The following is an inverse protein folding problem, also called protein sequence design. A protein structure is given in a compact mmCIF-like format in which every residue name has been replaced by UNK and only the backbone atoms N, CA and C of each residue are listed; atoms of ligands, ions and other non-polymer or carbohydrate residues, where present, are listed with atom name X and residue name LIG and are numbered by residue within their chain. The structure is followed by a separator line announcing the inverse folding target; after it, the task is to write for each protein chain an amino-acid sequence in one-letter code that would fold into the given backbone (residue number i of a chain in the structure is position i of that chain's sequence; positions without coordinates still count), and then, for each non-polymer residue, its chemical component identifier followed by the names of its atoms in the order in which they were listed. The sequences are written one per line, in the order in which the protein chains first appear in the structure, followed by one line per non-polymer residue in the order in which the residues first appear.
data_IF_418368190080
#
_entry.id   IF_418368190080
#
_cell.length_a   1.000
_cell.length_b   1.000
_cell.length_c   1.000
_cell.angle_alpha   90.00
_cell.angle_beta   90.00
_cell.angle_gamma   90.00
#
_symmetry.space_group_name_H-M   'P 1'
#
loop_
_entity.id
_entity.type
_entity.pdbx_description
1 polymer ?
#
# COMPACT_ATOMS: atom_id res chain seq x y z
N UNK A 1 -19.11 17.31 4.79
CA UNK A 1 -19.25 16.19 5.71
C UNK A 1 -17.41 15.90 5.23
N UNK A 2 -16.90 15.78 6.56
CA UNK A 2 -15.45 15.64 6.57
C UNK A 2 -15.09 14.55 6.22
N UNK A 3 -14.76 13.85 5.01
CA UNK A 3 -14.13 12.80 4.91
C UNK A 3 -12.41 12.81 5.72
N UNK A 4 -12.44 11.78 6.32
CA UNK A 4 -11.31 11.43 7.34
C UNK A 4 -9.59 11.53 6.40
N UNK A 5 -10.53 10.98 5.43
CA UNK A 5 -9.08 10.49 4.87
C UNK A 5 -8.67 10.91 3.39
N UNK A 6 -9.17 11.89 2.72
CA UNK A 6 -9.26 13.01 1.57
C UNK A 6 -7.33 13.14 1.80
N UNK A 7 -7.20 12.93 0.64
CA UNK A 7 -5.97 13.24 0.22
C UNK A 7 -5.13 12.54 1.21
N UNK A 8 -5.00 11.18 1.98
CA UNK A 8 -4.16 10.79 2.16
C UNK A 8 -3.72 9.39 1.24
N UNK A 9 -2.04 9.62 0.95
CA UNK A 9 -1.11 8.16 0.36
C UNK A 9 -1.49 6.96 1.15
N UNK A 10 -1.70 5.95 0.69
CA UNK A 10 -1.94 4.59 0.99
C UNK A 10 -1.19 3.67 0.27
N UNK A 11 -0.02 3.22 0.75
CA UNK A 11 0.63 2.24 -0.16
C UNK A 11 -0.03 0.68 -0.20
N UNK A 12 -0.15 0.08 -1.24
CA UNK A 12 -0.64 -1.04 -1.11
C UNK A 12 0.53 -2.00 -1.91
N UNK A 13 0.42 -3.01 -1.13
CA UNK A 13 1.26 -4.15 -1.09
C UNK A 13 0.44 -5.50 -1.03
N UNK A 14 0.58 -5.88 -2.48
CA UNK A 14 -0.88 -7.27 -3.01
C UNK A 14 -0.26 -8.06 -4.01
N UNK A 15 0.22 -9.41 -4.11
CA UNK A 15 0.44 -10.00 -5.03
C UNK A 15 -0.66 -10.44 -5.67
N UNK A 16 -2.17 -10.46 -5.49
CA UNK A 16 -3.12 -10.80 -5.92
C UNK A 16 -3.62 -9.39 -6.81
N UNK A 17 -3.21 -9.14 -7.93
CA UNK A 17 -4.00 -8.36 -8.90
C UNK A 17 -5.19 -7.63 -8.87
N UNK A 18 -6.31 -8.92 -8.74
CA UNK A 18 -7.91 -8.36 -8.25
C UNK A 18 -7.95 -7.66 -6.88
N UNK A 19 -7.49 -8.51 -5.91
CA UNK A 19 -7.09 -7.70 -4.73
C UNK A 19 -7.08 -6.41 -4.36
N UNK A 20 -5.88 -5.55 -5.40
CA UNK A 20 -5.31 -4.76 -5.30
C UNK A 20 -6.28 -4.07 -6.23
N UNK A 21 -6.77 -4.01 -7.04
CA UNK A 21 -7.40 -3.37 -7.78
C UNK A 21 -8.66 -2.97 -6.72
N UNK A 22 -9.23 -4.01 -6.52
CA UNK A 22 -10.09 -3.68 -5.68
C UNK A 22 -10.02 -2.41 -4.38
N UNK A 23 -9.18 -2.67 -3.69
CA UNK A 23 -8.39 -2.01 -2.65
C UNK A 23 -8.51 -0.54 -3.39
N UNK A 24 -7.52 -0.35 -4.46
CA UNK A 24 -7.34 0.83 -5.34
C UNK A 24 -8.74 1.83 -5.29
N UNK A 25 -9.91 0.97 -6.14
CA UNK A 25 -11.22 1.24 -6.01
C UNK A 25 -11.96 2.06 -4.97
N UNK A 26 -11.59 1.22 -3.55
CA UNK A 26 -11.85 1.58 -2.39
C UNK A 26 -11.42 3.04 -1.85
N UNK A 27 -10.15 3.11 -1.85
CA UNK A 27 -9.18 4.61 -1.48
C UNK A 27 -9.39 5.12 -2.66
N UNK A 28 -9.88 5.28 -3.52
CA UNK A 28 -10.40 6.19 -4.99
C UNK A 28 -11.71 7.06 -4.63
N UNK A 29 -12.49 5.86 -4.26
CA UNK A 29 -13.94 6.29 -3.53
C UNK A 29 -13.80 6.96 -2.20
N UNK A 30 -12.67 6.91 -1.28
CA UNK A 30 -12.15 7.53 -0.17
C UNK A 30 -11.83 8.84 0.09
N UNK A 31 -11.50 9.71 -1.46
CA UNK A 31 -10.56 10.49 -2.27
C UNK A 31 -9.26 10.31 -1.79
N UNK A 32 -8.79 9.09 -1.08
CA UNK A 32 -7.57 8.82 -0.84
C UNK A 32 -6.35 8.39 -2.03
N UNK A 33 -5.20 8.90 -1.94
CA UNK A 33 -4.02 8.67 -3.45
C UNK A 33 -3.40 7.40 -3.00
N UNK A 34 -3.93 5.88 -3.39
CA UNK A 34 -3.20 4.57 -3.46
C UNK A 34 -1.90 5.21 -4.30
N UNK A 35 -0.79 4.33 -3.32
CA UNK A 35 0.76 4.22 -3.91
C UNK A 35 0.81 2.75 -4.01
N UNK A 36 1.18 2.53 -5.43
CA UNK A 36 1.35 1.02 -5.56
C UNK A 36 0.36 0.34 -6.88
N UNK A 37 0.14 -0.55 -7.16
CA UNK A 37 0.60 -1.82 -6.39
C UNK A 37 1.51 -2.64 -6.33
N UNK A 38 2.32 -3.16 -5.61
CA UNK A 38 3.38 -3.60 -5.25
C UNK A 38 3.02 -5.39 -5.27
N UNK A 39 4.00 -6.38 -6.29
CA UNK A 39 3.25 -7.79 -6.28
C UNK A 39 4.44 -8.21 -5.28
N UNK A 40 5.69 -7.85 -5.18
CA UNK A 40 6.76 -8.58 -4.64
C UNK A 40 7.08 -7.62 -3.55
N UNK A 41 7.80 -8.22 -2.54
CA UNK A 41 8.48 -7.59 -1.32
C UNK A 41 9.20 -6.27 -1.77
N UNK A 42 10.32 -7.07 -2.74
CA UNK A 42 11.31 -5.38 -3.56
C UNK A 42 10.53 -4.55 -3.99
N UNK A 43 9.31 -4.28 -4.99
CA UNK A 43 8.52 -3.82 -5.46
C UNK A 43 8.11 -2.76 -4.12
N UNK A 44 7.54 -3.31 -2.93
CA UNK A 44 7.24 -2.86 -1.78
C UNK A 44 8.32 -1.91 -1.12
N UNK A 45 9.42 -2.75 -0.75
CA UNK A 45 10.46 -1.60 -0.64
C UNK A 45 10.88 -0.62 -1.43
N UNK A 46 10.62 -0.86 -2.45
CA UNK A 46 11.18 0.33 -3.49
C UNK A 46 10.13 1.27 -3.62
N UNK A 47 8.77 1.25 -3.20
CA UNK A 47 7.72 2.08 -3.04
C UNK A 47 7.82 2.59 -1.81
N UNK A 48 7.92 1.85 -0.42
CA UNK A 48 8.67 2.38 0.42
C UNK A 48 9.68 3.71 0.53
N UNK A 49 10.92 3.49 0.02
CA UNK A 49 11.48 4.50 -0.19
C UNK A 49 11.47 5.90 -1.09
N UNK A 50 10.77 5.25 -1.94
CA UNK A 50 10.20 6.17 -3.22
C UNK A 50 9.30 7.47 -2.73
N UNK A 51 8.34 6.83 -1.74
CA UNK A 51 7.33 7.66 -1.56
C UNK A 51 7.44 8.38 -0.63
N UNK A 52 7.26 9.52 -0.63
CA UNK A 52 7.23 10.91 0.58
C UNK A 52 6.13 10.75 0.70
N UNK A 53 5.87 10.75 2.47
CA UNK A 53 4.67 11.01 2.51
C UNK A 53 3.44 10.06 2.98
N UNK A 54 3.96 8.78 3.04
CA UNK A 54 2.76 7.65 3.39
C UNK A 54 2.28 8.18 4.97
N UNK A 55 0.77 8.04 4.54
CA UNK A 55 0.16 7.98 5.81
C UNK A 55 -0.29 6.94 5.89
N UNK A 56 -0.52 5.75 5.13
CA UNK A 56 -0.74 4.24 5.74
C UNK A 56 -0.41 3.43 4.47
N UNK A 57 -0.30 2.02 4.84
CA UNK A 57 0.18 1.10 4.27
C UNK A 57 -0.83 0.15 4.26
N UNK A 58 -1.37 -0.79 3.41
CA UNK A 58 -2.18 -1.92 3.48
C UNK A 58 -0.82 -2.94 2.70
N UNK A 59 -0.92 -3.97 3.60
CA UNK A 59 0.40 -5.00 3.39
C UNK A 59 -0.42 -6.38 3.46
N UNK A 60 -0.40 -7.29 2.51
CA UNK A 60 -0.74 -8.69 2.51
C UNK A 60 0.19 -9.66 3.16
N UNK A 61 0.04 -10.11 4.36
CA UNK A 61 0.78 -11.15 4.62
C UNK A 61 1.96 -12.05 4.02
N UNK A 62 1.38 -12.16 3.03
CA UNK A 62 2.69 -13.31 2.17
C UNK A 62 2.51 -12.66 0.80
N UNK A 63 2.99 -12.34 0.11
CA UNK A 63 3.63 -11.55 -1.27
C UNK A 63 4.48 -12.36 -1.97
N UNK A 64 4.21 -13.33 -3.07
CA UNK A 64 4.67 -14.02 -3.58
C UNK A 64 5.36 -15.00 -2.44
N UNK A 65 4.81 -15.48 -2.18
CA UNK A 65 5.77 -16.61 -0.73
C UNK A 65 6.51 -16.33 -0.20
N UNK A 66 6.25 -15.06 0.20
CA UNK A 66 7.18 -14.15 1.11
C UNK A 66 6.64 -13.39 2.03
N UNK A 67 6.94 -13.28 3.50
CA UNK A 67 6.16 -12.51 4.43
C UNK A 67 6.42 -11.37 4.06
N UNK A 68 5.71 -10.09 3.93
CA UNK A 68 5.45 -8.57 4.41
C UNK A 68 6.45 -8.10 5.31
N UNK A 69 6.66 -8.62 6.40
CA UNK A 69 7.57 -8.10 7.62
C UNK A 69 8.48 -7.31 7.50
N UNK A 70 9.37 -7.18 6.07
CA UNK A 70 10.65 -6.23 5.76
C UNK A 70 10.20 -4.89 5.66
N UNK A 71 8.83 -5.21 4.85
CA UNK A 71 8.30 -3.82 4.48
C UNK A 71 8.04 -3.36 5.38
N UNK A 72 6.67 -3.84 6.46
CA UNK A 72 6.23 -3.44 7.60
C UNK A 72 7.15 -2.82 8.90
N UNK A 73 8.52 -3.52 8.36
CA UNK A 73 9.77 -2.86 9.80
C UNK A 73 10.21 -1.45 8.56
N UNK A 74 10.17 -1.35 7.17
CA UNK A 74 10.55 -0.50 6.77
C UNK A 74 9.92 1.13 6.83
N UNK A 75 8.74 0.39 7.04
CA UNK A 75 7.47 1.80 7.40
C UNK A 75 7.10 2.61 8.64
N UNK A 76 7.77 1.47 9.38
CA UNK A 76 7.93 1.82 10.91
C UNK A 76 9.34 2.85 11.69
N UNK A 77 10.22 3.37 10.40
CA UNK A 77 11.46 3.67 10.79
C UNK A 77 11.35 5.20 10.50
#
# INVERSE_FOLDING_TARGET
MTQPLTGRRVLIVEDESLVAMLIETILEDMECVPVGPASTIDEGLALVRDAEGLDAALLDVNVAGQQIFPVAEALKA
#
